data_IF_702950405861
#
_entry.id   IF_702950405861
#
_cell.length_a   1.000
_cell.length_b   1.000
_cell.length_c   1.000
_cell.angle_alpha   90.00
_cell.angle_beta   90.00
_cell.angle_gamma   90.00
#
_symmetry.space_group_name_H-M   'P 1'
#
loop_
_entity.id
_entity.type
_entity.pdbx_description
1 polymer ?
#
# COMPACT_ATOMS: atom_id res chain seq x y z
N UNK A 1 0.43 3.59 -9.09
CA UNK A 1 1.59 2.76 -9.06
C UNK A 1 1.55 2.36 -10.31
N UNK A 2 0.56 2.34 -11.55
CA UNK A 2 0.18 2.23 -12.25
C UNK A 2 0.72 3.57 -13.77
N UNK A 3 1.14 4.29 -12.88
CA UNK A 3 1.69 5.73 -13.84
C UNK A 3 2.55 6.13 -13.56
N UNK A 4 3.89 5.41 -12.35
CA UNK A 4 4.70 5.69 -11.54
C UNK A 4 5.75 5.81 -12.36
N UNK A 5 6.23 6.31 -13.38
CA UNK A 5 7.49 6.83 -14.20
C UNK A 5 8.61 7.09 -13.50
N UNK A 6 8.53 8.00 -12.58
CA UNK A 6 9.44 9.15 -12.00
C UNK A 6 9.05 9.26 -10.77
N UNK A 7 9.57 8.34 -9.56
CA UNK A 7 9.47 8.60 -7.75
C UNK A 7 9.59 9.88 -7.41
N UNK A 8 8.89 10.28 -6.83
CA UNK A 8 9.30 11.86 -5.85
C UNK A 8 10.32 11.23 -5.05
N UNK A 9 11.34 12.46 -4.53
CA UNK A 9 12.08 12.64 -3.81
C UNK A 9 11.48 12.07 -2.66
N UNK A 10 12.81 10.84 -1.62
CA UNK A 10 12.20 10.57 -0.45
C UNK A 10 11.26 9.56 -0.43
N UNK A 11 10.58 9.01 -2.19
CA UNK A 11 9.71 7.69 -2.21
C UNK A 11 10.72 6.49 -2.69
N UNK A 12 11.30 6.07 -1.43
CA UNK A 12 12.46 4.59 -1.96
C UNK A 12 11.66 3.31 -1.86
N UNK A 13 10.45 3.74 -1.57
CA UNK A 13 9.94 1.98 -1.28
C UNK A 13 9.73 1.34 -2.31
N UNK A 14 9.21 -0.17 -2.15
CA UNK A 14 8.64 -0.95 -3.35
C UNK A 14 7.12 -0.45 -3.75
N UNK A 15 7.02 0.69 -4.45
CA UNK A 15 5.63 0.83 -4.90
C UNK A 15 4.45 -0.25 -6.09
N UNK A 16 5.66 -0.83 -6.90
CA UNK A 16 5.11 -1.87 -7.36
C UNK A 16 4.49 -1.32 -8.38
N UNK A 17 5.23 -0.72 -9.44
CA UNK A 17 5.25 0.12 -10.64
C UNK A 17 4.19 -0.53 -11.76
N UNK A 18 3.50 0.04 -12.18
CA UNK A 18 2.63 -0.42 -13.85
C UNK A 18 2.77 -1.50 -13.95
N UNK A 19 3.18 -2.90 -13.00
CA UNK A 19 2.77 -4.61 -13.44
C UNK A 19 2.51 -4.87 -12.14
N UNK A 20 2.00 -6.04 -11.70
CA UNK A 20 1.33 -6.37 -10.19
C UNK A 20 2.60 -8.00 -10.51
N UNK A 21 3.19 -7.71 -9.02
CA UNK A 21 4.03 -8.63 -8.60
C UNK A 21 3.13 -9.75 -7.67
N UNK A 22 3.85 -10.97 -8.12
CA UNK A 22 3.35 -12.20 -7.33
C UNK A 22 3.81 -11.85 -6.15
N UNK A 23 3.40 -12.09 -4.92
CA UNK A 23 3.77 -12.21 -3.73
C UNK A 23 2.87 -13.29 -2.64
N UNK A 24 3.65 -14.36 -1.73
CA UNK A 24 2.46 -14.82 -0.73
C UNK A 24 2.18 -13.24 0.33
N UNK A 25 0.97 -12.89 0.37
CA UNK A 25 0.89 -11.87 1.47
C UNK A 25 -0.15 -12.70 2.70
N UNK A 26 -0.03 -12.76 3.73
CA UNK A 26 -0.45 -12.80 4.87
C UNK A 26 -0.87 -12.34 6.11
N UNK A 27 -0.67 -10.94 5.96
CA UNK A 27 -1.38 -9.38 6.88
C UNK A 27 -0.81 -8.78 5.98
N UNK A 28 -2.51 -7.16 5.84
CA UNK A 28 -2.34 -6.46 5.09
C UNK A 28 -2.43 -5.22 6.10
N UNK A 29 -2.27 -4.15 5.33
CA UNK A 29 -2.46 -2.90 6.07
C UNK A 29 -3.04 -1.58 4.81
N UNK A 30 -4.65 -1.58 5.55
CA UNK A 30 -5.33 0.02 4.27
C UNK A 30 -5.06 0.95 5.08
N UNK A 31 -4.23 1.77 4.81
CA UNK A 31 -4.32 3.28 5.20
C UNK A 31 -5.29 4.53 4.49
N UNK A 32 -6.01 5.14 5.09
CA UNK A 32 -7.04 5.90 4.62
C UNK A 32 -6.69 7.17 5.68
N UNK A 33 -6.34 8.25 4.97
CA UNK A 33 -5.96 9.57 5.06
C UNK A 33 -6.98 11.12 4.72
N UNK A 34 -7.52 11.48 5.45
CA UNK A 34 -8.70 12.12 5.39
C UNK A 34 -8.69 13.61 5.34
N UNK A 35 -8.99 14.36 4.96
CA UNK A 35 -9.00 16.17 5.00
C UNK A 35 -9.94 16.37 6.68
N UNK A 36 -9.29 17.91 6.86
CA UNK A 36 -9.72 17.79 8.47
C UNK A 36 -8.70 16.70 9.40
N UNK A 37 -7.40 16.01 8.86
CA UNK A 37 -6.81 15.83 9.90
C UNK A 37 -7.39 14.06 10.48
N UNK A 38 -8.28 13.68 9.68
CA UNK A 38 -9.48 12.35 10.25
C UNK A 38 -8.12 11.46 9.34
N UNK A 39 -7.50 10.48 10.10
CA UNK A 39 -6.73 9.33 9.92
C UNK A 39 -7.20 7.96 10.65
N UNK A 40 -7.34 6.97 9.36
CA UNK A 40 -8.04 5.51 10.14
C UNK A 40 -7.35 4.77 8.92
N UNK A 41 -6.91 3.33 9.77
CA UNK A 41 -6.13 2.31 9.35
C UNK A 41 -6.85 1.08 9.33
N UNK A 42 -6.87 0.18 8.69
CA UNK A 42 -7.68 -1.33 8.77
C UNK A 42 -6.49 -2.81 8.97
N UNK A 43 -6.34 -3.58 9.74
CA UNK A 43 -5.58 -4.46 9.13
C UNK A 43 -6.16 -5.62 9.27
N UNK A 44 -5.93 -6.69 7.93
CA UNK A 44 -6.36 -7.78 7.90
C UNK A 44 -5.13 -8.71 7.65
N UNK A 45 -5.89 -10.04 8.43
CA UNK A 45 -4.56 -11.19 7.95
C UNK A 45 -5.25 -12.37 7.50
N UNK A 46 -4.84 -13.37 6.78
CA UNK A 46 -5.36 -14.45 6.48
C UNK A 46 -6.06 -15.03 7.46
N UNK A 47 -7.50 -15.83 7.32
CA UNK A 47 -7.69 -16.14 8.18
C UNK A 47 -7.51 -17.55 8.55
N UNK A 48 -7.12 -18.40 9.36
CA UNK A 48 -6.44 -19.55 9.50
C UNK A 48 -7.53 -20.76 10.11
N UNK A 49 -8.60 -20.51 10.55
CA UNK A 49 -9.41 -21.63 10.99
C UNK A 49 -9.65 -21.36 12.43
#
# INVERSE_FOLDING_TARGET
TINLDEPGEGCDLDFVPHQAKEREINAVLSNSFGFGGTNGSLVFTRFKG
#
